data_IF_235972898435
#
_entry.id   IF_235972898435
#
_cell.length_a   1.000
_cell.length_b   1.000
_cell.length_c   1.000
_cell.angle_alpha   90.00
_cell.angle_beta   90.00
_cell.angle_gamma   90.00
#
_symmetry.space_group_name_H-M   'P 1'
#
loop_
_entity.id
_entity.type
_entity.pdbx_description
1 polymer ?
#
# COMPACT_ATOMS: atom_id res chain seq x y z
N UNK A 1 26.10 27.13 -34.67
CA UNK A 1 24.62 27.38 -34.48
C UNK A 1 23.93 26.95 -33.49
N UNK A 2 24.49 26.91 -32.01
CA UNK A 2 23.44 26.04 -30.86
C UNK A 2 24.05 27.30 -29.98
N UNK A 3 23.07 28.16 -28.89
CA UNK A 3 24.07 28.76 -27.89
C UNK A 3 23.07 28.03 -26.57
N UNK A 4 24.33 27.80 -25.68
CA UNK A 4 23.90 27.41 -24.18
C UNK A 4 23.50 28.24 -23.33
N UNK A 5 22.28 27.92 -22.89
CA UNK A 5 21.89 29.07 -21.68
C UNK A 5 22.48 28.67 -20.58
N UNK A 6 22.77 29.47 -19.85
CA UNK A 6 23.30 29.61 -18.29
C UNK A 6 22.00 30.14 -17.08
N UNK A 7 21.80 29.54 -15.98
CA UNK A 7 21.06 29.35 -15.47
C UNK A 7 22.17 29.79 -14.41
N UNK A 8 22.09 31.41 -13.65
CA UNK A 8 22.53 32.11 -12.59
C UNK A 8 22.21 31.55 -11.03
N UNK A 9 22.68 30.52 -10.47
CA UNK A 9 22.43 31.08 -8.92
C UNK A 9 22.71 32.19 -8.53
N UNK A 10 21.27 32.60 -7.58
CA UNK A 10 21.89 33.69 -6.44
C UNK A 10 21.39 33.29 -5.31
N UNK A 11 22.76 33.53 -4.33
CA UNK A 11 22.17 33.64 -2.86
C UNK A 11 22.27 34.45 -2.18
N UNK A 12 20.91 35.01 -1.80
CA UNK A 12 20.93 35.80 -0.73
C UNK A 12 20.42 35.76 0.26
N UNK A 13 21.45 36.38 1.53
CA UNK A 13 21.36 36.14 3.24
C UNK A 13 19.83 36.45 3.72
N UNK A 14 20.12 35.61 5.13
CA UNK A 14 18.49 36.28 5.25
C UNK A 14 18.79 37.08 6.34
N UNK A 15 17.43 37.75 7.24
CA UNK A 15 16.99 38.22 7.85
C UNK A 15 15.23 38.16 8.22
N UNK A 16 15.06 37.88 9.64
CA UNK A 16 13.88 37.90 10.20
C UNK A 16 12.14 38.22 9.40
N UNK A 17 11.48 37.10 9.51
CA UNK A 17 10.13 37.56 9.24
C UNK A 17 9.31 37.27 10.95
N UNK A 18 8.64 38.31 11.39
CA UNK A 18 7.99 38.49 12.25
C UNK A 18 6.61 38.55 11.78
N UNK A 19 5.72 38.20 12.45
CA UNK A 19 3.98 37.63 13.05
C UNK A 19 3.69 39.00 12.45
N UNK A 20 2.90 38.63 11.31
CA UNK A 20 1.67 39.47 10.79
C UNK A 20 0.27 39.22 10.59
N UNK A 21 -0.12 39.38 11.44
CA UNK A 21 -1.85 38.94 11.55
C UNK A 21 -2.36 39.68 12.57
N UNK A 22 -2.80 40.97 12.72
CA UNK A 22 -3.99 41.55 13.68
C UNK A 22 -4.72 42.40 12.88
N UNK A 23 -5.94 41.67 12.52
CA UNK A 23 -6.92 42.49 12.11
C UNK A 23 -8.16 42.60 12.98
N UNK A 24 -8.67 43.25 13.80
CA UNK A 24 -10.17 43.23 14.59
C UNK A 24 -11.04 43.20 13.40
N UNK A 25 -12.12 42.43 13.74
CA UNK A 25 -13.46 42.67 12.97
C UNK A 25 -14.53 43.03 14.67
N UNK A 26 -15.57 43.22 14.11
CA UNK A 26 -16.31 44.40 15.05
C UNK A 26 -17.62 43.36 15.43
N UNK A 27 -17.93 43.61 16.50
CA UNK A 27 -18.89 42.38 17.45
C UNK A 27 -20.52 42.71 17.30
N UNK A 28 -20.98 41.53 16.97
CA UNK A 28 -23.11 41.94 16.78
C UNK A 28 -23.24 42.22 17.94
N UNK A 29 -24.56 42.99 18.13
CA UNK A 29 -25.42 43.21 19.45
C UNK A 29 -25.71 42.03 20.18
N UNK A 30 -26.30 41.90 21.59
CA UNK A 30 -26.65 41.02 22.59
C UNK A 30 -27.68 41.10 22.41
N UNK A 31 -28.47 39.86 23.00
CA UNK A 31 -29.52 39.34 23.72
C UNK A 31 -30.96 39.10 23.35
N UNK A 32 -30.96 37.77 23.31
CA UNK A 32 -32.40 37.26 23.63
C UNK A 32 -32.53 35.75 24.41
N UNK A 33 -33.21 35.91 25.27
CA UNK A 33 -33.09 35.25 26.06
C UNK A 33 -33.31 33.86 26.49
N UNK A 34 -32.92 32.58 27.02
CA UNK A 34 -33.29 31.50 27.53
C UNK A 34 -32.35 31.13 29.12
N UNK A 35 -33.67 30.22 29.05
CA UNK A 35 -32.93 30.09 30.88
C UNK A 35 -31.57 29.18 31.36
N UNK A 36 -30.78 29.57 32.18
CA UNK A 36 -29.49 28.46 32.41
C UNK A 36 -29.74 27.49 33.19
N UNK A 37 -29.93 26.34 32.31
CA UNK A 37 -29.71 24.52 32.94
C UNK A 37 -28.28 24.00 32.45
N UNK A 38 -27.42 24.81 32.13
CA UNK A 38 -26.17 23.92 31.20
C UNK A 38 -24.49 24.29 31.94
N UNK A 39 -24.78 25.54 33.11
CA UNK A 39 -23.14 25.74 33.51
C UNK A 39 -23.32 24.54 34.81
N UNK A 40 -24.00 24.41 35.89
CA UNK A 40 -23.92 23.49 36.81
C UNK A 40 -23.94 21.84 35.81
N UNK A 41 -24.16 21.59 35.34
CA UNK A 41 -23.59 20.10 34.59
C UNK A 41 -22.83 20.52 34.43
N UNK A 42 -21.98 21.20 33.17
CA UNK A 42 -20.55 20.94 32.78
C UNK A 42 -19.67 21.65 33.46
N UNK A 43 -20.03 22.42 34.67
CA UNK A 43 -18.95 22.73 35.88
C UNK A 43 -18.89 21.37 36.48
N UNK A 44 -20.13 20.55 36.57
CA UNK A 44 -19.98 19.23 37.12
C UNK A 44 -18.82 17.86 36.57
N UNK A 45 -19.44 18.07 35.32
CA UNK A 45 -18.46 16.78 34.25
C UNK A 45 -17.10 17.42 34.58
N UNK A 46 -16.98 18.55 34.20
CA UNK A 46 -15.30 19.09 34.63
C UNK A 46 -14.76 19.03 35.66
N UNK A 47 -15.61 18.82 37.04
CA UNK A 47 -14.95 18.34 38.25
C UNK A 47 -14.41 16.82 38.45
N UNK A 48 -15.60 16.39 37.18
CA UNK A 48 -15.46 14.46 37.32
C UNK A 48 -14.02 14.44 36.56
N UNK A 49 -14.08 15.09 35.45
CA UNK A 49 -12.36 15.27 34.52
C UNK A 49 -11.85 15.24 35.23
N UNK A 50 -11.43 16.55 35.95
CA UNK A 50 -9.85 16.79 36.98
C UNK A 50 -9.99 15.92 37.96
N UNK A 51 -10.87 15.47 38.95
CA UNK A 51 -10.87 14.42 39.40
C UNK A 51 -10.44 12.98 39.33
N UNK A 52 -11.15 12.62 38.31
CA UNK A 52 -9.97 11.27 37.45
C UNK A 52 -8.82 11.75 36.57
N UNK A 53 -8.67 12.73 36.30
CA UNK A 53 -7.10 13.20 36.38
C UNK A 53 -6.48 13.05 37.13
N UNK A 54 -6.52 13.77 38.23
CA UNK A 54 -5.62 14.10 39.47
C UNK A 54 -5.35 12.30 40.37
N UNK A 55 -6.54 11.53 40.55
CA UNK A 55 -7.01 10.14 40.72
C UNK A 55 -5.36 9.68 39.99
N UNK A 56 -5.31 9.40 38.83
CA UNK A 56 -4.58 8.94 38.20
C UNK A 56 -3.34 9.17 37.95
N UNK A 57 -2.79 10.51 38.21
CA UNK A 57 -2.14 11.11 38.85
C UNK A 57 -0.82 11.23 40.10
N UNK A 58 -1.90 10.72 41.37
CA UNK A 58 -1.64 10.55 42.13
C UNK A 58 -0.89 9.15 42.54
N UNK A 59 -1.41 8.42 42.13
CA UNK A 59 -0.71 7.03 42.29
C UNK A 59 -1.32 6.13 43.41
N UNK A 60 -2.72 7.03 43.82
CA UNK A 60 -3.58 6.13 45.05
C UNK A 60 -4.69 5.39 44.26
N UNK A 61 -3.88 4.12 44.05
CA UNK A 61 -4.83 3.00 43.58
C UNK A 61 -4.47 2.46 44.96
N UNK A 62 -6.48 2.23 45.43
CA UNK A 62 -6.91 1.90 46.50
C UNK A 62 -7.06 0.33 45.69
N UNK A 63 -6.47 -0.87 46.49
CA UNK A 63 -6.39 -2.14 46.11
C UNK A 63 -8.47 -2.09 46.32
N UNK A 64 -9.09 -1.97 45.30
CA UNK A 64 -9.50 -2.38 44.92
C UNK A 64 -9.85 -3.84 44.92
N UNK A 65 -10.59 -4.67 45.41
CA UNK A 65 -10.06 -6.65 45.34
C UNK A 65 -10.20 -6.58 43.93
N UNK A 66 -9.23 -7.44 43.34
CA UNK A 66 -8.82 -8.01 42.77
C UNK A 66 -10.47 -8.80 41.50
N UNK A 67 -11.47 -8.03 41.14
CA UNK A 67 -12.34 -8.54 40.64
C UNK A 67 -11.96 -9.06 39.16
N UNK A 68 -11.30 -9.56 38.89
CA UNK A 68 -11.24 -10.33 37.77
C UNK A 68 -12.42 -9.21 36.62
N UNK A 69 -11.70 -8.35 36.04
CA UNK A 69 -12.29 -7.71 35.11
C UNK A 69 -13.25 -8.70 33.87
N UNK A 70 -14.04 -9.15 34.18
CA UNK A 70 -14.75 -10.41 33.39
C UNK A 70 -15.51 -9.80 32.31
N UNK A 71 -14.61 -9.68 31.16
CA UNK A 71 -15.27 -9.62 30.08
C UNK A 71 -16.63 -10.25 29.79
N UNK A 72 -17.85 -9.81 29.91
CA UNK A 72 -19.00 -10.53 29.54
C UNK A 72 -18.94 -10.52 28.20
N UNK A 73 -19.39 -11.69 27.78
CA UNK A 73 -19.86 -11.85 26.41
C UNK A 73 -20.97 -10.91 25.95
N UNK A 74 -21.53 -9.93 25.93
CA UNK A 74 -22.55 -9.17 25.57
C UNK A 74 -23.53 -9.92 24.64
N UNK A 75 -24.62 -10.20 24.88
CA UNK A 75 -25.91 -10.91 23.83
C UNK A 75 -25.80 -10.11 22.32
N UNK A 76 -25.59 -10.96 21.57
CA UNK A 76 -25.63 -10.14 20.21
C UNK A 76 -26.67 -10.29 19.65
N UNK A 77 -28.15 -9.29 19.75
CA UNK A 77 -28.93 -8.87 19.78
C UNK A 77 -29.12 -9.51 18.02
N UNK A 78 -29.92 -9.70 17.17
CA UNK A 78 -29.95 -10.03 16.09
C UNK A 78 -31.23 -9.79 15.72
N UNK A 79 -31.26 -9.32 13.92
CA UNK A 79 -32.32 -9.11 13.15
C UNK A 79 -33.33 -10.20 13.47
N UNK A 80 -34.26 -10.80 13.68
CA UNK A 80 -35.05 -11.75 13.29
C UNK A 80 -36.37 -11.87 12.65
N UNK A 81 -36.76 -11.06 12.01
CA UNK A 81 -37.82 -10.74 11.01
C UNK A 81 -37.57 -11.31 9.79
N UNK A 82 -37.98 -11.87 8.72
CA UNK A 82 -38.01 -12.43 7.60
C UNK A 82 -38.24 -11.26 6.81
N UNK A 83 -36.87 -10.74 6.65
CA UNK A 83 -37.34 -9.76 5.58
C UNK A 83 -36.24 -10.40 4.01
N UNK A 84 -37.09 -10.48 2.95
CA UNK A 84 -36.76 -10.87 1.57
C UNK A 84 -35.06 -10.44 1.15
N UNK A 85 -33.87 -10.82 0.55
CA UNK A 85 -32.87 -10.73 0.11
C UNK A 85 -33.04 -9.28 -0.68
N UNK A 86 -32.73 -7.92 -0.38
CA UNK A 86 -32.76 -7.01 -1.05
C UNK A 86 -34.03 -6.46 -0.93
N UNK A 87 -34.67 -6.77 0.02
CA UNK A 87 -35.85 -5.92 0.71
C UNK A 87 -35.49 -4.93 1.20
N UNK A 88 -36.31 -3.69 2.14
CA UNK A 88 -36.47 -2.63 2.31
C UNK A 88 -36.04 -3.50 3.98
N UNK A 89 -35.63 -3.13 4.88
CA UNK A 89 -35.97 -3.76 6.42
C UNK A 89 -37.07 -2.56 6.81
N UNK A 90 -37.64 -3.95 7.52
CA UNK A 90 -38.40 -3.51 8.36
C UNK A 90 -38.41 -3.11 9.84
N UNK A 91 -38.79 -1.32 9.75
CA UNK A 91 -38.53 -1.03 10.49
C UNK A 91 -39.38 -0.08 12.09
N UNK A 92 -40.39 -0.86 11.65
CA UNK A 92 -41.48 -0.90 12.51
C UNK A 92 -41.55 -2.11 13.87
N UNK A 93 -40.55 -2.67 14.24
CA UNK A 93 -40.30 -3.70 14.60
C UNK A 93 -39.89 -2.93 16.11
N UNK A 94 -39.98 -3.44 17.55
CA UNK A 94 -39.48 -2.39 18.38
C UNK A 94 -37.98 -2.69 18.29
N UNK A 95 -37.56 -1.64 18.78
CA UNK A 95 -35.97 -1.27 18.92
C UNK A 95 -35.62 -2.62 20.19
N UNK A 96 -34.20 -2.79 19.95
CA UNK A 96 -33.60 -3.35 20.92
C UNK A 96 -33.13 -2.41 22.04
N UNK A 97 -33.20 -3.11 23.45
CA UNK A 97 -32.93 -2.01 24.52
C UNK A 97 -31.17 -1.56 24.33
N UNK A 98 -30.41 -2.09 23.51
CA UNK A 98 -29.09 -1.27 23.25
C UNK A 98 -28.48 -1.66 21.82
N UNK A 99 -27.89 -0.45 21.20
CA UNK A 99 -27.95 -0.77 20.06
C UNK A 99 -26.45 -2.07 19.59
N UNK A 100 -27.07 -2.45 18.61
CA UNK A 100 -26.29 -3.97 17.94
C UNK A 100 -25.81 -3.80 16.42
N UNK A 101 -24.53 -3.19 16.23
CA UNK A 101 -24.68 -3.40 15.19
C UNK A 101 -25.11 -4.02 13.81
N UNK A 102 -25.01 -5.71 14.30
CA UNK A 102 -25.62 -6.98 13.56
C UNK A 102 -27.40 -6.45 13.29
N UNK A 103 -27.56 -6.34 14.53
CA UNK A 103 -29.45 -6.03 14.41
C UNK A 103 -29.65 -4.28 12.87
N UNK A 104 -28.43 -3.61 12.95
CA UNK A 104 -28.80 -2.41 12.40
C UNK A 104 -28.60 -2.68 10.94
N UNK A 105 -27.52 -3.06 10.56
CA UNK A 105 -26.75 -3.13 9.18
C UNK A 105 -27.57 -4.38 8.36
N UNK A 106 -28.06 -5.13 9.22
CA UNK A 106 -28.67 -7.00 8.65
C UNK A 106 -29.79 -5.91 7.58
N UNK A 107 -29.91 -6.52 6.35
CA UNK A 107 -31.00 -5.92 5.00
C UNK A 107 -30.26 -5.23 4.66
N UNK A 108 -29.70 -3.99 4.81
CA UNK A 108 -29.76 -2.79 4.42
C UNK A 108 -28.98 -2.65 3.13
N UNK A 109 -27.16 -3.49 3.23
CA UNK A 109 -26.41 -3.33 2.31
C UNK A 109 -27.33 -3.65 0.71
N UNK A 110 -27.79 -4.75 0.87
CA UNK A 110 -28.57 -5.65 -0.23
C UNK A 110 -29.48 -4.74 -0.81
N UNK A 111 -30.43 -4.26 0.05
CA UNK A 111 -31.10 -3.61 -0.23
C UNK A 111 -30.92 -2.41 -1.47
N UNK A 112 -29.63 -1.57 -0.48
CA UNK A 112 -28.78 -0.59 -1.02
C UNK A 112 -28.72 -0.69 -2.66
N UNK A 113 -27.91 -2.10 -2.54
CA UNK A 113 -27.36 -2.70 -3.94
C UNK A 113 -28.47 -2.69 -4.90
N UNK A 114 -29.82 -3.41 -4.43
CA UNK A 114 -30.57 -3.72 -5.78
C UNK A 114 -31.27 -2.18 -5.97
N UNK A 115 -31.80 -1.33 -5.35
CA UNK A 115 -32.07 -0.11 -5.76
C UNK A 115 -31.29 0.73 -6.65
N UNK A 116 -29.74 0.02 -6.50
CA UNK A 116 -28.96 0.71 -7.25
C UNK A 116 -28.39 2.30 -7.01
N UNK A 117 -28.56 2.60 -5.92
CA UNK A 117 -28.62 3.74 -4.63
C UNK A 117 -26.65 4.11 -5.00
N UNK A 118 -25.84 3.22 -5.36
CA UNK A 118 -24.27 3.61 -5.58
C UNK A 118 -23.79 3.83 -7.26
N UNK A 119 -25.15 3.63 -8.21
CA UNK A 119 -24.97 3.94 -9.31
C UNK A 119 -25.04 5.58 -9.41
N UNK A 120 -23.69 5.91 -10.85
CA UNK A 120 -24.38 7.95 -11.42
C UNK A 120 -25.66 7.81 -11.99
N UNK A 121 -26.52 6.86 -12.14
CA UNK A 121 -27.85 7.12 -12.92
C UNK A 121 -28.74 7.22 -12.04
N UNK A 122 -28.85 7.14 -10.61
CA UNK A 122 -29.64 7.57 -9.96
C UNK A 122 -29.32 8.59 -9.16
N UNK A 123 -28.40 9.03 -9.29
CA UNK A 123 -28.01 10.30 -8.43
C UNK A 123 -28.76 11.26 -9.84
N UNK A 124 -28.47 11.34 -10.77
CA UNK A 124 -29.25 12.27 -11.84
C UNK A 124 -31.02 12.27 -11.39
N UNK A 125 -31.08 11.56 -11.27
CA UNK A 125 -32.66 11.59 -10.62
C UNK A 125 -33.12 12.34 -9.91
N UNK A 126 -32.22 12.77 -8.63
CA UNK A 126 -32.57 12.98 -7.08
C UNK A 126 -32.86 14.66 -7.16
N UNK A 127 -33.85 15.02 -6.24
CA UNK A 127 -34.12 16.35 -6.53
C UNK A 127 -33.04 17.40 -5.93
N UNK A 128 -32.57 16.93 -5.68
CA UNK A 128 -30.94 17.93 -5.16
C UNK A 128 -30.11 18.24 -6.51
N UNK A 129 -30.30 17.00 -7.37
CA UNK A 129 -28.81 17.06 -8.39
C UNK A 129 -28.52 18.33 -9.02
N UNK A 130 -27.48 17.82 -9.31
CA UNK A 130 -26.61 18.93 -9.83
C UNK A 130 -25.67 18.70 -11.17
N UNK A 131 -25.56 19.53 -11.92
CA UNK A 131 -24.73 19.41 -13.24
C UNK A 131 -22.85 19.02 -12.89
N UNK A 132 -22.35 18.57 -11.76
CA UNK A 132 -21.05 18.01 -11.45
C UNK A 132 -21.06 16.60 -11.26
N UNK A 133 -19.81 16.05 -11.84
CA UNK A 133 -19.64 14.80 -11.50
C UNK A 133 -18.44 14.48 -10.43
N UNK A 134 -18.35 13.45 -10.23
CA UNK A 134 -17.18 13.36 -8.90
C UNK A 134 -16.81 11.83 -9.43
N UNK A 135 -16.03 10.92 -9.68
CA UNK A 135 -14.91 9.76 -9.98
C UNK A 135 -14.22 9.28 -9.32
N UNK A 136 -13.66 8.15 -8.70
CA UNK A 136 -12.82 7.17 -7.99
C UNK A 136 -13.01 6.35 -8.81
N UNK A 137 -11.52 6.07 -8.41
CA UNK A 137 -11.58 4.25 -8.30
C UNK A 137 -10.70 3.54 -6.86
N UNK A 138 -11.46 2.97 -6.98
CA UNK A 138 -10.82 2.19 -5.10
C UNK A 138 -9.38 1.65 -5.63
N UNK A 139 -8.33 1.81 -5.15
CA UNK A 139 -6.90 0.80 -5.45
C UNK A 139 -7.47 -0.41 -5.01
N UNK A 140 -7.21 -0.92 -6.42
CA UNK A 140 -7.53 -2.52 -6.72
C UNK A 140 -6.48 -3.14 -5.42
N UNK A 141 -7.48 -4.05 -4.30
CA UNK A 141 -7.26 -4.79 -3.80
C UNK A 141 -5.99 -5.89 -4.44
N UNK A 142 -5.55 -6.55 -4.28
CA UNK A 142 -4.18 -7.67 -4.60
C UNK A 142 -4.84 -8.62 -4.31
N UNK A 143 -5.33 -9.89 -5.34
CA UNK A 143 -5.71 -11.13 -5.45
C UNK A 143 -4.92 -12.22 -4.17
N UNK A 144 -4.33 -11.74 -3.37
CA UNK A 144 -3.13 -12.68 -2.57
C UNK A 144 -3.66 -12.89 -1.20
N UNK A 145 -4.91 -12.72 -0.89
CA UNK A 145 -5.40 -12.70 0.48
C UNK A 145 -6.71 -11.91 1.01
N UNK A 146 -6.92 -11.89 1.99
CA UNK A 146 -8.13 -11.47 2.60
C UNK A 146 -7.56 -10.14 2.66
N UNK A 147 -8.60 -8.64 3.01
CA UNK A 147 -8.31 -7.84 3.32
C UNK A 147 -7.56 -7.23 4.92
N UNK A 148 -7.29 -6.58 5.23
CA UNK A 148 -7.04 -6.00 6.54
C UNK A 148 -7.44 -4.82 7.01
N UNK A 149 -6.33 -4.77 7.97
CA UNK A 149 -7.25 -2.92 8.75
C UNK A 149 -6.96 -1.89 7.73
N UNK A 150 -5.41 -1.78 7.37
CA UNK A 150 -4.72 -0.80 6.70
C UNK A 150 -6.28 -0.41 5.13
N UNK A 151 -6.61 -1.98 4.26
CA UNK A 151 -7.76 -1.29 3.54
C UNK A 151 -9.01 -0.89 4.06
N UNK A 152 -9.37 -1.03 5.13
CA UNK A 152 -10.43 -0.77 5.60
C UNK A 152 -10.52 0.46 6.55
N UNK A 153 -9.34 1.34 6.43
CA UNK A 153 -9.08 2.53 6.63
C UNK A 153 -9.13 3.12 5.32
N UNK A 154 -8.89 3.24 4.46
CA UNK A 154 -8.87 3.71 2.87
C UNK A 154 -9.91 3.32 2.30
N UNK A 155 -10.71 2.44 2.45
CA UNK A 155 -12.16 2.25 2.04
C UNK A 155 -12.82 3.47 3.02
N UNK A 156 -13.12 3.63 3.91
CA UNK A 156 -13.57 4.15 5.19
C UNK A 156 -13.16 5.87 4.64
N UNK A 157 -12.33 6.25 4.41
CA UNK A 157 -12.02 7.35 4.10
C UNK A 157 -12.82 7.72 2.75
N UNK A 158 -12.55 7.13 1.24
CA UNK A 158 -12.97 7.01 0.12
C UNK A 158 -14.59 6.78 0.27
N UNK A 159 -14.79 5.88 0.95
CA UNK A 159 -16.31 5.98 0.85
C UNK A 159 -17.24 7.27 1.80
N UNK A 160 -16.63 7.65 2.60
CA UNK A 160 -16.76 8.80 3.11
C UNK A 160 -16.63 10.09 2.35
N UNK A 161 -15.91 10.26 1.77
CA UNK A 161 -16.11 11.48 0.18
C UNK A 161 -17.11 10.82 -0.40
N UNK A 162 -17.04 10.37 -0.96
CA UNK A 162 -17.96 9.40 -1.70
C UNK A 162 -19.38 10.06 -1.64
N UNK A 163 -19.63 9.07 -0.06
CA UNK A 163 -21.09 9.91 0.11
C UNK A 163 -21.63 11.32 0.12
N UNK A 164 -20.35 11.97 0.82
CA UNK A 164 -20.36 12.85 1.22
C UNK A 164 -20.92 14.00 -0.42
N UNK A 165 -20.13 13.56 -1.37
CA UNK A 165 -20.51 13.98 -2.83
C UNK A 165 -21.66 13.54 -3.11
N UNK A 166 -22.23 12.79 -2.83
CA UNK A 166 -23.67 12.20 -3.47
C UNK A 166 -24.55 13.34 -2.92
N UNK A 167 -24.58 13.51 -1.17
CA UNK A 167 -25.62 13.76 -0.67
C UNK A 167 -25.42 15.33 -0.63
N UNK A 168 -24.42 16.37 -1.25
CA UNK A 168 -24.56 17.69 -2.40
C UNK A 168 -24.59 17.64 -3.75
N UNK A 169 -25.40 16.35 -4.47
CA UNK A 169 -26.41 16.12 -5.36
C UNK A 169 -25.12 16.06 -6.92
N UNK A 170 -24.27 15.69 -6.33
CA UNK A 170 -22.94 15.32 -7.43
C UNK A 170 -23.23 13.94 -8.34
N UNK A 171 -23.29 13.62 -9.16
CA UNK A 171 -23.05 12.33 -9.90
C UNK A 171 -22.07 11.74 -9.75
N UNK A 172 -22.28 10.75 -8.85
CA UNK A 172 -20.85 9.75 -8.30
C UNK A 172 -20.36 8.74 -8.69
N UNK A 173 -19.64 8.53 -9.51
CA UNK A 173 -19.06 7.27 -9.51
C UNK A 173 -17.71 6.59 -8.88
N UNK A 174 -18.08 5.51 -7.97
CA UNK A 174 -17.11 4.42 -7.33
C UNK A 174 -16.49 3.54 -7.96
N UNK A 175 -15.54 3.46 -8.34
CA UNK A 175 -15.47 1.96 -8.99
C UNK A 175 -14.96 0.77 -8.23
N UNK A 176 -15.20 -0.36 -8.24
CA UNK A 176 -14.82 -1.41 -7.97
C UNK A 176 -14.09 -2.30 -8.49
N UNK A 177 -12.60 -2.93 -8.19
CA UNK A 177 -12.10 -3.27 -8.94
C UNK A 177 -10.92 -4.61 -8.24
N UNK A 178 -10.66 -5.47 -8.89
CA UNK A 178 -9.71 -5.68 -8.27
C UNK A 178 -8.07 -6.56 -8.86
N UNK A 179 -7.16 -6.47 -8.36
CA UNK A 179 -5.73 -6.67 -8.95
C UNK A 179 -5.17 -8.23 -8.84
N UNK A 180 -4.80 -8.46 -9.81
CA UNK A 180 -3.58 -9.94 -10.47
C UNK A 180 -2.27 -9.97 -9.42
N UNK A 181 -2.03 -8.49 -9.45
CA UNK A 181 -1.06 -8.31 -8.77
C UNK A 181 0.34 -9.50 -9.23
N UNK A 182 0.27 -9.72 -10.26
CA UNK A 182 1.32 -10.62 -10.69
C UNK A 182 2.17 -11.64 -9.90
N UNK A 183 3.78 -11.42 -10.35
CA UNK A 183 3.93 -11.60 -9.20
C UNK A 183 3.68 -12.34 -7.60
N UNK A 184 2.98 -11.71 -7.12
CA UNK A 184 2.53 -11.66 -5.61
C UNK A 184 1.72 -12.40 -5.50
N UNK A 185 0.35 -12.73 -6.52
CA UNK A 185 -0.39 -14.02 -6.67
C UNK A 185 0.14 -15.06 -7.08
N UNK A 186 1.14 -15.14 -7.86
CA UNK A 186 2.28 -16.40 -8.23
C UNK A 186 2.99 -17.17 -6.98
N UNK A 187 3.61 -16.09 -6.06
CA UNK A 187 3.96 -16.42 -4.86
C UNK A 187 3.00 -16.92 -3.83
N UNK A 188 1.93 -16.53 -3.92
CA UNK A 188 1.26 -17.21 -2.99
C UNK A 188 0.39 -18.55 -3.46
N UNK A 189 0.33 -18.30 -4.64
CA UNK A 189 -0.39 -19.56 -5.20
C UNK A 189 0.68 -21.16 -5.03
N UNK A 190 1.94 -20.75 -5.44
CA UNK A 190 2.79 -21.50 -5.29
C UNK A 190 3.19 -22.37 -4.11
N UNK A 191 3.17 -21.34 -2.84
CA UNK A 191 3.28 -21.60 -1.74
C UNK A 191 2.12 -22.34 -1.34
N UNK A 192 0.85 -21.88 -1.33
CA UNK A 192 -0.25 -22.54 -0.92
C UNK A 192 0.05 -24.05 -1.80
N UNK A 193 0.13 -24.28 -3.33
CA UNK A 193 0.17 -25.39 -3.53
C UNK A 193 1.09 -26.63 -2.97
N UNK A 194 3.38 -25.92 -2.73
CA UNK A 194 3.41 -26.67 -1.70
C UNK A 194 2.84 -27.19 -0.46
N UNK A 195 2.77 -26.27 0.27
CA UNK A 195 1.57 -26.63 1.55
C UNK A 195 0.45 -27.89 1.47
N UNK A 196 -0.05 -27.73 0.59
CA UNK A 196 -1.60 -28.62 0.71
C UNK A 196 -0.75 -29.61 -0.47
N UNK A 197 -0.48 -29.72 -1.06
CA UNK A 197 0.06 -30.87 -1.93
C UNK A 197 1.36 -31.59 -2.54
N UNK A 198 2.30 -30.60 -1.63
CA UNK A 198 4.20 -31.18 -1.64
C UNK A 198 4.29 -30.72 -3.08
N UNK A 199 3.58 -29.90 -4.14
CA UNK A 199 3.76 -29.88 -5.37
C UNK A 199 4.88 -28.73 -5.24
N UNK A 200 5.69 -28.34 -6.23
CA UNK A 200 6.22 -27.07 -6.81
C UNK A 200 5.46 -26.49 -8.15
N UNK A 201 5.95 -25.22 -8.27
CA UNK A 201 5.22 -24.82 -9.68
C UNK A 201 6.16 -25.57 -10.83
N UNK A 202 7.34 -25.81 -10.97
CA UNK A 202 8.06 -27.23 -11.95
C UNK A 202 7.37 -28.45 -12.34
N UNK A 203 6.33 -28.81 -11.14
CA UNK A 203 5.38 -29.98 -11.36
C UNK A 203 4.44 -29.53 -12.20
N UNK A 204 3.93 -28.59 -12.51
CA UNK A 204 2.82 -28.30 -13.59
C UNK A 204 3.26 -27.85 -14.53
N UNK A 205 2.56 -28.29 -16.05
CA UNK A 205 2.67 -27.58 -17.21
C UNK A 205 1.99 -26.16 -17.13
N UNK A 206 2.28 -25.03 -17.66
CA UNK A 206 2.31 -23.72 -17.69
C UNK A 206 0.23 -23.42 -17.83
N UNK A 207 -0.39 -24.74 -18.15
CA UNK A 207 -1.56 -24.39 -18.57
C UNK A 207 -2.37 -24.66 -17.62
N UNK A 208 -1.53 -26.01 -16.81
CA UNK A 208 -2.36 -26.36 -15.45
C UNK A 208 -1.89 -25.15 -14.84
N UNK A 209 -1.03 -24.69 -14.04
CA UNK A 209 -0.85 -23.78 -13.25
C UNK A 209 -1.60 -22.44 -13.23
N UNK A 210 -1.94 -21.85 -14.36
CA UNK A 210 -2.59 -20.65 -14.71
C UNK A 210 -3.94 -21.26 -14.29
N UNK A 211 -4.20 -22.49 -14.80
CA UNK A 211 -6.02 -22.76 -13.78
C UNK A 211 -5.99 -22.59 -12.61
N UNK A 212 -5.11 -23.51 -11.60
CA UNK A 212 -4.75 -22.81 -10.21
C UNK A 212 -4.86 -21.62 -9.79
N UNK A 213 -4.07 -20.79 -10.46
CA UNK A 213 -3.94 -19.76 -10.50
C UNK A 213 -5.83 -18.37 -10.36
N UNK A 214 -6.32 -19.31 -11.80
CA UNK A 214 -7.47 -18.20 -12.19
C UNK A 214 -8.77 -19.03 -10.91
N UNK A 215 -8.45 -20.14 -10.10
CA UNK A 215 -9.17 -20.78 -9.26
C UNK A 215 -8.95 -19.87 -7.83
N UNK A 216 -7.84 -19.73 -7.66
CA UNK A 216 -7.82 -18.81 -6.25
C UNK A 216 -7.91 -17.35 -6.40
N UNK A 217 -7.85 -16.53 -7.89
CA UNK A 217 -8.43 -15.65 -7.95
C UNK A 217 -10.24 -15.44 -8.17
N UNK A 218 -10.83 -16.41 -8.34
CA UNK A 218 -11.92 -16.46 -8.34
C UNK A 218 -12.60 -16.69 -6.64
N UNK A 219 -12.05 -17.55 -5.62
CA UNK A 219 -12.62 -17.97 -4.86
C UNK A 219 -11.84 -16.66 -3.82
N UNK A 220 -10.81 -15.84 -3.85
CA UNK A 220 -10.04 -14.70 -3.23
C UNK A 220 -10.92 -13.26 -3.23
N UNK A 221 -11.05 -13.04 -5.11
CA UNK A 221 -11.95 -11.99 -5.28
C UNK A 221 -13.35 -11.86 -4.95
N UNK A 222 -14.07 -13.08 -4.77
CA UNK A 222 -15.70 -12.83 -4.47
C UNK A 222 -15.20 -12.89 -2.69
N UNK A 223 -14.27 -13.29 -1.95
CA UNK A 223 -14.14 -12.76 -0.29
C UNK A 223 -14.12 -11.80 -0.33
N UNK A 224 -13.04 -10.74 -1.37
CA UNK A 224 -12.76 -9.46 -0.54
C UNK A 224 -13.50 -8.69 -1.24
N UNK A 225 -14.56 -8.91 -2.27
CA UNK A 225 -15.85 -8.21 -2.50
C UNK A 225 -16.88 -8.15 -1.97
N UNK A 226 -17.10 -9.49 -1.11
CA UNK A 226 -17.81 -9.42 0.58
C UNK A 226 -17.75 -8.88 1.41
N UNK A 227 -15.84 -8.84 1.39
CA UNK A 227 -15.33 -7.80 2.85
C UNK A 227 -15.79 -6.54 2.58
N UNK A 228 -15.44 -5.98 1.41
CA UNK A 228 -15.64 -4.46 0.98
C UNK A 228 -17.78 -3.82 1.42
N UNK A 229 -18.20 -5.56 0.88
CA UNK A 229 -19.73 -5.22 1.23
C UNK A 229 -20.10 -4.78 2.58
N UNK A 230 -19.45 -5.64 3.28
CA UNK A 230 -19.30 -5.92 4.91
C UNK A 230 -18.94 -4.96 5.35
N UNK A 231 -17.95 -3.76 4.97
CA UNK A 231 -17.31 -2.49 5.59
C UNK A 231 -18.45 -1.46 5.00
N UNK A 232 -19.32 -1.84 4.45
CA UNK A 232 -20.94 -0.76 3.67
C UNK A 232 -20.33 -0.03 2.70
N UNK A 233 -18.88 -0.38 1.98
CA UNK A 233 -18.61 0.38 0.65
C UNK A 233 -19.29 0.26 -0.14
N UNK A 234 -19.71 2.06 -0.39
CA UNK A 234 -20.91 2.37 -1.58
C UNK A 234 -20.39 2.11 -2.86
N UNK A 235 -19.56 1.01 -2.99
CA UNK A 235 -18.81 1.24 -4.58
C UNK A 235 -20.40 0.73 -5.55
N UNK A 236 -20.09 0.76 -6.68
CA UNK A 236 -20.88 0.60 -7.96
C UNK A 236 -19.94 -0.43 -8.88
N UNK A 237 -20.87 -2.04 -8.03
CA UNK A 237 -21.04 -3.08 -8.70
C UNK A 237 -21.06 -3.93 -9.82
N UNK A 238 -21.85 -3.15 -10.52
CA UNK A 238 -22.21 -2.84 -12.06
C UNK A 238 -21.18 -3.11 -12.84
N UNK A 239 -19.98 -2.55 -12.38
CA UNK A 239 -18.68 -1.69 -13.00
C UNK A 239 -17.58 -2.75 -12.44
N UNK A 240 -17.61 -3.72 -11.43
CA UNK A 240 -16.49 -4.24 -10.90
C UNK A 240 -15.61 -5.10 -12.05
N UNK A 241 -14.30 -4.61 -12.19
CA UNK A 241 -13.78 -4.98 -12.84
C UNK A 241 -12.44 -5.62 -12.34
N UNK A 242 -11.61 -6.74 -13.22
CA UNK A 242 -10.24 -7.45 -12.44
C UNK A 242 -9.27 -6.51 -14.00
N UNK A 243 -7.77 -7.00 -13.57
CA UNK A 243 -6.97 -6.01 -14.44
C UNK A 243 -6.46 -6.98 -15.88
N UNK A 244 -6.82 -8.35 -15.55
CA UNK A 244 -7.02 -9.30 -16.38
C UNK A 244 -8.16 -9.91 -16.77
N UNK A 245 -9.25 -8.91 -17.37
CA UNK A 245 -10.18 -8.96 -17.76
C UNK A 245 -10.23 -8.20 -19.52
N UNK A 246 -10.71 -9.46 -20.06
CA UNK A 246 -10.62 -8.37 -21.60
C UNK A 246 -10.54 -7.04 -22.44
N UNK A 247 -11.01 -6.66 -21.33
CA UNK A 247 -11.05 -5.02 -21.73
C UNK A 247 -10.10 -4.07 -21.50
N UNK A 248 -9.71 -4.40 -20.45
CA UNK A 248 -8.32 -3.99 -19.08
C UNK A 248 -6.90 -4.47 -19.93
N UNK A 249 -6.94 -5.99 -20.75
CA UNK A 249 -5.88 -6.31 -21.18
C UNK A 249 -6.08 -5.30 -22.69
N UNK A 250 -6.94 -5.02 -23.25
CA UNK A 250 -6.58 -4.34 -24.57
C UNK A 250 -6.03 -2.83 -24.48
N UNK A 251 -6.99 -2.28 -23.06
CA UNK A 251 -6.21 -1.31 -22.68
C UNK A 251 -4.62 -0.85 -22.47
N UNK A 252 -4.39 -2.16 -21.96
CA UNK A 252 -2.82 -2.61 -21.69
C UNK A 252 -2.20 -2.15 -23.17
N UNK A 253 -2.66 -3.38 -23.85
CA UNK A 253 -2.05 -3.64 -25.44
C UNK A 253 -2.00 -2.03 -26.26
N UNK A 254 -2.89 -1.18 -26.09
CA UNK A 254 -3.00 0.05 -26.42
C UNK A 254 -1.91 1.17 -26.29
N UNK A 255 -2.25 0.67 -24.67
CA UNK A 255 -1.18 1.85 -24.09
C UNK A 255 0.76 1.44 -24.29
N UNK A 256 0.68 0.18 -24.51
CA UNK A 256 1.68 -0.72 -25.09
C UNK A 256 2.19 0.61 -26.43
N UNK A 257 1.40 -0.16 -27.51
CA UNK A 257 1.78 0.52 -28.56
C UNK A 257 1.84 1.67 -29.01
N UNK A 258 1.21 2.36 -28.33
CA UNK A 258 1.24 4.19 -28.59
C UNK A 258 2.33 4.45 -27.47
N UNK A 259 2.73 4.04 -26.22
CA UNK A 259 3.91 4.55 -26.23
C UNK A 259 5.27 3.61 -26.90
N UNK A 260 5.48 2.31 -27.50
CA UNK A 260 6.48 1.93 -28.28
C UNK A 260 6.43 2.90 -29.75
N UNK A 261 5.30 3.05 -29.94
CA UNK A 261 5.33 3.82 -31.60
C UNK A 261 5.85 5.48 -31.02
N UNK A 262 5.49 5.82 -29.94
CA UNK A 262 6.39 7.06 -29.68
C UNK A 262 8.16 7.05 -28.99
N UNK A 263 8.24 6.20 -29.41
CA UNK A 263 9.78 5.80 -29.16
C UNK A 263 9.93 5.61 -27.37
N UNK A 264 9.40 5.45 -26.44
CA UNK A 264 9.21 5.37 -25.08
C UNK A 264 9.90 4.27 -24.80
N UNK A 265 9.18 2.69 -25.39
CA UNK A 265 9.56 1.35 -24.91
C UNK A 265 10.80 0.79 -26.04
N UNK A 266 11.49 0.48 -25.77
CA UNK A 266 12.30 0.21 -26.75
C UNK A 266 12.97 -1.52 -25.90
N UNK A 267 13.69 -2.53 -26.51
CA UNK A 267 14.65 -3.65 -26.19
C UNK A 267 16.26 -3.13 -26.23
N UNK A 268 16.74 -3.38 -25.41
CA UNK A 268 18.09 -3.71 -25.39
C UNK A 268 18.61 -4.46 -24.31
N UNK A 269 20.34 -4.73 -23.99
CA UNK A 269 20.85 -5.33 -23.40
C UNK A 269 20.91 -4.43 -21.93
N UNK A 270 21.29 -4.53 -21.20
CA UNK A 270 20.95 -3.69 -19.96
C UNK A 270 21.34 -4.58 -18.56
N UNK A 271 21.98 -3.99 -17.23
CA UNK A 271 21.79 -4.92 -16.17
C UNK A 271 20.45 -4.93 -15.54
N UNK A 272 19.99 -5.82 -14.98
CA UNK A 272 18.72 -5.63 -14.44
C UNK A 272 18.98 -6.21 -13.45
N UNK A 273 18.02 -5.82 -12.31
CA UNK A 273 18.03 -7.04 -10.92
C UNK A 273 17.35 -8.25 -11.42
N UNK A 274 18.17 -9.19 -11.14
CA UNK A 274 17.20 -10.43 -11.48
C UNK A 274 17.17 -10.82 -10.03
N UNK A 275 15.71 -11.31 -9.75
CA UNK A 275 15.81 -12.43 -8.57
C UNK A 275 15.46 -14.05 -8.87
N UNK A 276 16.54 -14.41 -8.54
CA UNK A 276 16.89 -16.06 -8.72
C UNK A 276 16.16 -16.97 -8.00
N UNK A 277 14.93 -16.55 -7.08
CA UNK A 277 14.15 -17.54 -6.49
C UNK A 277 12.57 -17.06 -7.43
N UNK A 278 12.26 -16.07 -8.03
CA UNK A 278 11.05 -16.01 -8.58
C UNK A 278 11.32 -16.17 -10.98
N UNK A 279 13.10 -16.31 -10.56
CA UNK A 279 13.33 -16.26 -12.10
C UNK A 279 12.82 -15.40 -13.13
N UNK A 280 12.99 -14.16 -12.65
CA UNK A 280 12.54 -13.18 -13.92
C UNK A 280 13.36 -11.84 -12.70
N UNK A 281 13.62 -10.85 -13.97
CA UNK A 281 13.75 -9.42 -13.55
C UNK A 281 12.59 -8.80 -12.85
N UNK A 282 12.89 -8.10 -12.04
CA UNK A 282 12.20 -7.04 -11.11
C UNK A 282 12.79 -5.35 -10.93
N UNK A 283 11.83 -4.74 -10.98
CA UNK A 283 11.78 -3.13 -11.13
C UNK A 283 12.69 -2.77 -10.14
N UNK A 284 13.55 -1.67 -9.94
CA UNK A 284 13.99 -0.89 -8.66
C UNK A 284 13.05 -0.39 -7.45
N UNK A 285 11.73 -0.40 -7.98
CA UNK A 285 10.82 0.17 -6.69
C UNK A 285 10.69 -1.43 -6.29
N UNK A 286 11.06 -2.53 -6.26
CA UNK A 286 10.04 -3.75 -6.19
C UNK A 286 11.77 -4.46 -5.26
N UNK A 287 12.85 -4.02 -5.12
CA UNK A 287 14.21 -3.99 -4.22
C UNK A 287 13.93 -3.44 -3.26
N UNK A 288 14.25 -4.03 -2.22
CA UNK A 288 14.43 -3.64 -0.78
C UNK A 288 15.59 -4.12 -0.17
N UNK A 289 16.48 -2.67 -0.14
CA UNK A 289 17.91 -2.68 0.50
C UNK A 289 18.07 -3.43 1.63
N UNK A 290 18.91 -3.95 2.51
CA UNK A 290 19.49 -4.28 3.75
C UNK A 290 20.23 -4.17 4.23
N UNK A 291 20.95 -2.81 4.78
CA UNK A 291 22.45 -2.39 5.04
C UNK A 291 22.69 -3.67 5.99
N UNK A 292 23.84 -3.91 5.87
CA UNK A 292 24.82 -5.18 6.63
C UNK A 292 25.97 -3.77 7.56
N UNK A 293 25.94 -4.68 8.76
CA UNK A 293 27.02 -3.85 9.25
C UNK A 293 28.73 -4.49 9.58
N UNK A 294 28.86 -5.95 8.78
CA UNK A 294 29.43 -6.84 9.31
C UNK A 294 28.75 -8.23 8.60
N UNK A 295 29.80 -8.96 8.74
CA UNK A 295 29.74 -10.72 8.58
C UNK A 295 28.19 -11.09 8.96
N UNK A 296 27.13 -11.52 8.15
CA UNK A 296 25.70 -11.91 8.70
C UNK A 296 25.52 -13.15 8.17
N UNK A 297 24.93 -14.35 8.76
CA UNK A 297 24.09 -15.26 7.91
C UNK A 297 22.41 -15.09 8.07
N UNK A 298 22.60 -14.84 6.65
CA UNK A 298 20.93 -14.64 6.04
C UNK A 298 20.26 -15.81 5.45
N UNK A 299 19.17 -16.10 5.44
CA UNK A 299 18.85 -17.34 4.71
C UNK A 299 17.72 -16.64 3.21
N UNK A 300 18.69 -17.34 2.38
CA UNK A 300 17.96 -16.89 0.82
C UNK A 300 17.10 -17.81 0.36
N UNK A 301 16.42 -17.38 0.17
CA UNK A 301 15.38 -18.52 -0.65
C UNK A 301 15.88 -19.28 -1.76
N UNK A 302 15.57 -20.62 -1.82
CA UNK A 302 16.62 -21.84 -2.67
C UNK A 302 17.24 -22.40 -2.20
N UNK A 303 17.65 -21.65 -1.00
CA UNK A 303 19.46 -22.60 -0.23
C UNK A 303 18.48 -23.28 0.65
N UNK A 304 19.30 -24.39 1.15
CA UNK A 304 18.72 -24.99 2.76
C UNK A 304 19.47 -24.54 3.72
N UNK A 305 21.17 -23.81 3.34
CA UNK A 305 21.75 -23.64 4.84
C UNK A 305 21.37 -21.74 4.50
N UNK A 306 22.19 -21.10 5.57
CA UNK A 306 21.81 -19.98 5.77
C UNK A 306 23.58 -18.77 4.49
N UNK A 307 23.56 -18.33 4.34
CA UNK A 307 24.75 -18.47 3.07
C UNK A 307 25.15 -16.42 4.01
N UNK A 308 26.54 -16.91 3.97
CA UNK A 308 27.20 -15.49 5.00
C UNK A 308 27.29 -14.11 3.65
N UNK A 309 26.79 -13.28 4.75
CA UNK A 309 26.60 -11.26 3.58
C UNK A 309 27.69 -10.63 4.52
N UNK A 310 28.20 -10.14 3.51
CA UNK A 310 28.79 -8.59 4.32
C UNK A 310 30.13 -9.16 4.70
N UNK A 311 30.56 -9.94 4.65
CA UNK A 311 31.99 -10.34 4.27
C UNK A 311 33.12 -9.30 3.77
N UNK A 312 34.54 -8.77 3.93
CA UNK A 312 34.85 -8.33 2.73
C UNK A 312 36.49 -9.25 2.69
N UNK A 313 36.35 -9.49 1.48
CA UNK A 313 37.69 -10.12 1.18
C UNK A 313 38.88 -9.22 0.74
N UNK A 314 39.80 -9.44 0.77
CA UNK A 314 40.50 -8.69 0.24
C UNK A 314 41.69 -9.74 -0.86
N UNK A 315 41.84 -9.65 -1.83
CA UNK A 315 43.31 -10.80 -2.71
C UNK A 315 43.77 -9.44 -3.43
N UNK A 316 44.77 -9.92 -4.65
CA UNK A 316 45.74 -9.23 -5.21
C UNK A 316 45.63 -9.65 -6.80
N UNK A 317 45.77 -8.95 -7.56
CA UNK A 317 46.33 -9.03 -9.16
C UNK A 317 47.21 -9.15 -9.46
N UNK A 318 48.20 -10.08 -10.05
CA UNK A 318 49.67 -9.77 -10.26
C UNK A 318 49.42 -8.47 -11.39
N UNK A 319 50.42 -7.54 -11.46
CA UNK A 319 50.73 -7.13 -12.66
C UNK A 319 51.72 -7.34 -14.10
N UNK A 320 50.99 -7.15 -15.09
CA UNK A 320 51.62 -7.79 -16.09
C UNK A 320 53.11 -6.57 -16.80
N UNK A 321 54.55 -7.43 -16.61
CA UNK A 321 55.39 -6.59 -16.93
C UNK A 321 55.94 -5.68 -15.94
N UNK A 322 55.17 -6.40 -14.45
CA UNK A 322 55.76 -4.96 -13.37
C UNK A 322 56.17 -6.44 -12.14
N UNK A 323 56.94 -6.29 -11.27
CA UNK A 323 57.11 -6.94 -9.90
C UNK A 323 56.51 -6.83 -8.76
N UNK A 324 54.69 -6.75 -9.07
CA UNK A 324 53.81 -5.91 -7.95
C UNK A 324 52.74 -6.53 -8.16
N UNK A 325 51.73 -6.29 -7.38
CA UNK A 325 50.20 -6.54 -7.45
C UNK A 325 49.42 -5.41 -7.00
N UNK A 326 48.01 -5.66 -7.54
CA UNK A 326 47.35 -4.58 -6.98
C UNK A 326 46.02 -5.45 -6.01
N UNK A 327 46.00 -4.85 -4.83
CA UNK A 327 45.34 -5.66 -3.63
C UNK A 327 43.49 -4.80 -4.46
N UNK A 328 42.84 -5.95 -4.20
CA UNK A 328 41.39 -5.09 -4.63
C UNK A 328 40.45 -5.99 -2.96
N UNK A 329 39.49 -5.25 -2.72
CA UNK A 329 38.62 -5.82 -1.45
C UNK A 329 37.19 -5.49 -1.79
N UNK A 330 36.46 -6.83 -2.00
CA UNK A 330 34.60 -6.82 -2.70
C UNK A 330 34.37 -7.64 -1.41
N UNK A 331 32.89 -7.68 -1.45
CA UNK A 331 32.04 -8.52 -0.70
C UNK A 331 31.47 -9.78 -1.98
N UNK A 332 31.91 -9.86 -2.76
CA UNK A 332 31.45 -10.42 -3.90
C UNK A 332 32.50 -11.44 -4.20
N UNK A 333 33.82 -12.48 -3.87
CA UNK A 333 34.60 -13.02 -4.78
C UNK A 333 33.77 -13.88 -6.06
N UNK A 334 32.51 -14.23 -5.70
CA UNK A 334 32.36 -15.64 -6.91
C UNK A 334 32.28 -14.22 -8.50
N UNK A 335 32.08 -12.55 -7.84
CA UNK A 335 32.06 -11.97 -9.37
C UNK A 335 33.84 -11.86 -9.50
N UNK A 336 34.65 -12.27 -9.18
CA UNK A 336 36.50 -11.85 -9.69
C UNK A 336 36.58 -12.69 -10.82
N UNK A 337 35.64 -14.03 -11.12
CA UNK A 337 36.19 -14.54 -12.59
C UNK A 337 35.70 -13.52 -13.65
N UNK A 338 34.65 -12.59 -13.67
CA UNK A 338 33.93 -11.60 -14.51
C UNK A 338 34.81 -10.51 -14.36
N UNK A 339 35.86 -10.62 -13.61
CA UNK A 339 36.85 -8.77 -13.60
C UNK A 339 37.17 -8.85 -15.25
N UNK A 340 37.01 -7.15 -15.86
CA UNK A 340 37.63 -7.01 -16.82
C UNK A 340 38.62 -6.17 -16.41
N UNK A 341 38.55 -5.51 -15.53
CA UNK A 341 39.23 -4.05 -15.24
C UNK A 341 39.60 -4.03 -13.84
N UNK A 342 40.55 -3.08 -13.27
CA UNK A 342 40.82 -2.62 -11.66
C UNK A 342 40.51 -1.30 -12.20
N UNK A 343 39.15 -0.58 -11.61
CA UNK A 343 39.20 1.01 -11.20
C UNK A 343 40.10 1.90 -10.20
N UNK A 344 40.73 2.46 -10.83
CA UNK A 344 41.56 3.46 -9.81
C UNK A 344 40.82 4.93 -9.35
N UNK A 345 40.77 5.70 -8.64
CA UNK A 345 40.70 7.47 -8.46
C UNK A 345 41.69 8.17 -9.39
N UNK A 346 41.33 8.53 -9.89
CA UNK A 346 42.62 9.38 -10.80
C UNK A 346 43.52 10.37 -10.00
N UNK A 347 42.60 10.75 -9.07
CA UNK A 347 43.28 11.57 -8.00
C UNK A 347 44.09 10.88 -6.83
N UNK A 348 43.99 9.40 -6.86
CA UNK A 348 44.61 9.00 -5.92
C UNK A 348 46.16 8.70 -6.05
N UNK A 349 47.33 9.75 -5.07
CA UNK A 349 48.97 9.56 -4.74
C UNK A 349 49.44 8.52 -5.02
N UNK A 350 48.38 6.90 -4.08
CA UNK A 350 49.07 5.78 -4.57
C UNK A 350 49.72 5.44 -5.87
N UNK A 351 48.81 5.30 -6.78
CA UNK A 351 48.83 5.22 -7.88
C UNK A 351 49.02 6.00 -9.18
N UNK A 352 49.39 7.50 -8.92
CA UNK A 352 49.70 8.51 -9.71
C UNK A 352 51.06 8.33 -10.36
N UNK A 353 51.88 7.28 -9.90
CA UNK A 353 53.37 7.22 -10.24
C UNK A 353 52.98 5.95 -11.60
N UNK A 354 52.13 5.45 -11.44
CA UNK A 354 51.77 3.93 -12.35
C UNK A 354 51.08 4.81 -13.37
N UNK A 355 51.20 5.90 -13.48
CA UNK A 355 50.57 6.54 -15.33
C UNK A 355 50.89 5.71 -16.08
N UNK A 356 51.76 5.05 -16.59
CA UNK A 356 51.63 3.75 -17.68
C UNK A 356 50.82 2.59 -17.39
N UNK A 357 50.53 2.23 -15.94
CA UNK A 357 49.53 1.44 -15.78
C UNK A 357 47.86 1.54 -15.98
N UNK A 358 47.73 2.95 -16.18
CA UNK A 358 46.63 3.29 -16.48
C UNK A 358 45.72 2.90 -17.95
N UNK A 359 46.79 2.35 -18.99
CA UNK A 359 46.37 2.25 -20.59
C UNK A 359 46.77 0.67 -20.33
N UNK A 360 47.46 -0.05 -19.05
CA UNK A 360 47.29 -1.10 -19.03
C UNK A 360 46.44 -1.55 -18.60
N UNK A 361 45.00 -1.76 -19.25
CA UNK A 361 44.08 -2.32 -18.35
C UNK A 361 44.14 -3.67 -18.89
N UNK A 362 44.90 -4.00 -17.65
CA UNK A 362 44.99 -5.68 -17.42
C UNK A 362 44.35 -6.74 -17.94
N UNK A 363 45.38 -6.95 -18.99
CA UNK A 363 44.93 -8.31 -19.67
C UNK A 363 45.00 -9.71 -18.25
N UNK A 364 43.79 -10.09 -17.48
CA UNK A 364 43.53 -10.87 -16.70
C UNK A 364 44.11 -12.22 -17.51
N UNK A 365 44.99 -12.52 -17.93
CA UNK A 365 45.39 -14.21 -17.53
C UNK A 365 44.88 -14.97 -16.85
N UNK A 366 43.75 -15.11 -16.89
CA UNK A 366 43.15 -16.36 -16.07
C UNK A 366 43.56 -17.32 -16.81
N UNK A 367 44.48 -17.89 -16.34
CA UNK A 367 45.40 -19.55 -16.86
C UNK A 367 44.46 -20.89 -16.14
#
# INVERSE_FOLDING_TARGET
MWRAGRVLTARLGGRGAARLCSGTLPKPPSSTSSPPLSSRLQAQKQRRRREREAAILSGQHSPAEDGVLGWSEKQRIQYTAHTAPGTKKDTSLPLPPSYSPEYVESSWYQWWEKEGFFSPEQHERLPHAVDQTFSLCIPPPNVTGSLHLGHALTVAVEDALVRWRRMQGHRVLWVPGCDHAGIATQTVVERRLLSEGGRRRQDFTRQEFLREVWKWKNERGEEIYQQLRSLGASLDWSRACFTMDPAFSRAVSEAFVRLADSGRIYRSEALVNWSCALESAISDIEVDSKDLRGPTLLSVPGYDNKVEFGTMLTFAYAIEGHDGEVAVSTTRPETMLGDVAVAVHPEDPRYQASASLMEVLIRLRIE
#
